data_IF_704550807211
#
_entry.id   IF_704550807211
#
_cell.length_a   1.000
_cell.length_b   1.000
_cell.length_c   1.000
_cell.angle_alpha   90.00
_cell.angle_beta   90.00
_cell.angle_gamma   90.00
#
_symmetry.space_group_name_H-M   'P 1'
#
loop_
_entity.id
_entity.type
_entity.pdbx_description
1 polymer ?
#
# COMPACT_ATOMS: atom_id res chain seq x y z
N UNK A 1 -6.68 10.11 -10.95
CA UNK A 1 -7.55 9.82 -12.03
C UNK A 1 -8.13 8.01 -11.81
N UNK A 2 -7.03 7.30 -11.23
CA UNK A 2 -7.17 6.29 -11.20
C UNK A 2 -8.21 5.38 -10.17
N UNK A 3 -9.02 6.21 -8.70
CA UNK A 3 -9.04 6.21 -7.79
C UNK A 3 -10.99 6.57 -8.50
N UNK A 4 -11.39 7.63 -9.11
CA UNK A 4 -12.25 7.88 -9.55
C UNK A 4 -12.61 7.30 -10.36
N UNK A 5 -11.99 6.89 -11.81
CA UNK A 5 -12.17 5.59 -12.25
C UNK A 5 -12.97 4.26 -11.57
N UNK A 6 -12.20 3.96 -10.63
CA UNK A 6 -12.56 2.64 -10.20
C UNK A 6 -13.53 2.86 -9.09
N UNK A 7 -14.42 3.82 -8.55
CA UNK A 7 -15.41 4.41 -7.82
C UNK A 7 -16.24 4.33 -8.77
N UNK A 8 -15.98 4.83 -10.48
CA UNK A 8 -16.89 4.92 -11.39
C UNK A 8 -17.58 3.56 -11.71
N UNK A 9 -16.69 2.67 -11.85
CA UNK A 9 -16.47 1.35 -12.52
C UNK A 9 -17.60 0.31 -11.69
N UNK A 10 -17.26 0.27 -10.02
CA UNK A 10 -17.83 -0.36 -9.21
C UNK A 10 -19.23 0.07 -8.76
N UNK A 11 -19.83 1.35 -9.25
CA UNK A 11 -20.72 2.02 -9.21
C UNK A 11 -21.65 1.42 -10.17
N UNK A 12 -21.20 1.60 -11.48
CA UNK A 12 -22.08 1.06 -12.33
C UNK A 12 -21.83 -0.13 -12.17
N UNK A 13 -21.19 -1.27 -11.73
CA UNK A 13 -21.16 -2.49 -11.43
C UNK A 13 -22.28 -3.03 -10.43
N UNK A 14 -22.40 -2.33 -9.35
CA UNK A 14 -23.40 -2.16 -8.44
C UNK A 14 -24.62 -1.49 -8.74
N UNK A 15 -25.08 -0.51 -9.25
CA UNK A 15 -25.91 -0.77 -10.27
C UNK A 15 -26.74 -1.49 -11.33
N UNK A 16 -26.10 -2.42 -11.80
CA UNK A 16 -26.53 -3.73 -12.69
C UNK A 16 -26.71 -4.84 -11.73
N UNK A 17 -26.40 -4.76 -10.66
CA UNK A 17 -26.53 -5.75 -9.43
C UNK A 17 -28.05 -5.89 -8.75
N UNK A 18 -27.95 -4.65 -8.84
CA UNK A 18 -29.36 -4.07 -8.06
C UNK A 18 -30.41 -4.22 -8.65
N UNK A 19 -30.37 -4.38 -9.82
CA UNK A 19 -31.55 -5.01 -10.99
C UNK A 19 -32.25 -6.16 -10.93
N UNK A 20 -31.25 -7.49 -9.84
CA UNK A 20 -32.06 -8.63 -9.91
C UNK A 20 -32.22 -8.66 -8.55
N UNK A 21 -33.35 -9.39 -8.50
CA UNK A 21 -34.59 -9.89 -7.78
C UNK A 21 -34.48 -10.00 -6.48
N UNK A 22 -33.10 -10.95 -5.72
CA UNK A 22 -32.78 -10.83 -4.66
C UNK A 22 -31.18 -9.92 -4.38
N UNK A 23 -31.01 -8.76 -4.77
CA UNK A 23 -30.01 -7.71 -4.54
C UNK A 23 -30.25 -7.30 -2.68
N UNK A 24 -29.22 -6.81 -2.47
CA UNK A 24 -28.39 -6.32 -1.62
C UNK A 24 -28.36 -4.83 -1.26
N UNK A 25 -29.08 -4.09 -0.27
CA UNK A 25 -28.27 -2.89 -0.44
C UNK A 25 -27.60 -2.37 -1.32
N UNK A 26 -27.70 -1.42 -2.50
CA UNK A 26 -26.03 -1.48 -3.29
C UNK A 26 -25.22 -0.54 -2.32
N UNK A 27 -23.91 -0.86 -2.33
CA UNK A 27 -22.74 -0.22 -1.81
C UNK A 27 -22.88 1.54 -1.82
N UNK A 28 -22.49 2.23 -1.09
CA UNK A 28 -22.33 3.94 -0.95
C UNK A 28 -21.08 4.23 -1.62
N UNK A 29 -21.26 5.51 -1.99
CA UNK A 29 -19.85 5.98 -2.90
C UNK A 29 -19.08 6.04 -1.41
N UNK A 30 -19.25 6.19 -0.41
CA UNK A 30 -17.99 6.33 0.66
C UNK A 30 -17.72 4.94 1.44
N UNK A 31 -19.09 3.65 1.34
CA UNK A 31 -18.07 2.40 1.38
C UNK A 31 -17.22 1.96 0.90
N UNK A 32 -17.49 2.36 -0.56
CA UNK A 32 -16.37 1.79 -1.37
C UNK A 32 -15.30 2.81 -1.64
N UNK A 33 -15.52 3.89 -1.35
CA UNK A 33 -14.54 4.53 -0.76
C UNK A 33 -12.92 4.04 0.37
N UNK A 34 -14.07 3.79 1.42
CA UNK A 34 -13.18 2.88 2.47
C UNK A 34 -12.84 2.00 2.29
N UNK A 35 -13.54 1.07 1.50
CA UNK A 35 -12.83 -0.30 1.21
C UNK A 35 -11.79 -0.01 0.58
N UNK A 36 -11.94 0.16 -0.74
CA UNK A 36 -10.44 0.91 -1.36
C UNK A 36 -9.33 1.24 -0.36
N UNK A 37 -9.49 2.84 0.24
CA UNK A 37 -8.52 2.65 1.49
C UNK A 37 -7.94 1.49 2.43
N UNK A 38 -9.29 0.80 2.45
CA UNK A 38 -8.59 -0.43 3.46
C UNK A 38 -7.65 -1.73 3.02
N UNK A 39 -8.31 -1.91 1.72
CA UNK A 39 -8.21 -2.82 1.00
C UNK A 39 -6.59 -2.78 0.49
N UNK A 40 -6.73 -1.97 -0.60
CA UNK A 40 -5.58 -1.41 -1.33
C UNK A 40 -4.40 -0.25 -0.92
N UNK A 41 -5.11 0.75 -0.57
CA UNK A 41 -4.07 2.16 -0.21
C UNK A 41 -3.06 1.95 0.85
N UNK A 42 -3.71 1.57 2.28
CA UNK A 42 -3.25 1.10 3.67
C UNK A 42 -1.91 -0.13 3.52
N UNK A 43 -2.18 -1.68 2.25
CA UNK A 43 -1.59 -1.91 2.72
C UNK A 43 -0.37 -1.79 1.51
N UNK A 44 -0.40 -1.32 0.41
CA UNK A 44 0.16 -0.74 -0.31
C UNK A 44 1.50 0.38 -0.01
N UNK A 45 0.78 1.58 1.25
CA UNK A 45 1.97 2.32 1.64
C UNK A 45 2.27 1.50 3.19
N UNK A 46 1.64 0.17 3.91
CA UNK A 46 2.78 -0.11 4.80
C UNK A 46 3.79 -0.79 4.20
N UNK A 47 3.81 -1.87 2.98
CA UNK A 47 5.04 -2.45 1.91
C UNK A 47 5.73 -1.56 1.97
N UNK A 48 5.70 -0.26 1.40
CA UNK A 48 6.02 0.70 0.68
C UNK A 48 7.49 1.17 1.97
N UNK A 49 6.81 1.68 3.05
CA UNK A 49 7.22 1.61 4.34
C UNK A 49 8.45 0.67 4.61
N UNK A 50 7.84 -0.65 4.92
CA UNK A 50 8.72 -1.73 5.51
C UNK A 50 9.80 -2.07 4.07
N UNK A 51 9.63 -1.75 2.89
CA UNK A 51 10.73 -1.85 1.96
C UNK A 51 11.60 -0.62 2.23
N UNK A 52 11.39 0.51 2.26
CA UNK A 52 11.80 2.06 2.46
C UNK A 52 13.09 1.75 3.70
N UNK A 53 11.63 1.43 4.82
CA UNK A 53 12.92 0.69 6.10
C UNK A 53 14.24 0.13 6.42
N UNK A 54 13.54 -0.99 5.62
CA UNK A 54 14.55 -2.06 5.19
C UNK A 54 15.84 -1.79 4.46
N UNK A 55 15.97 -0.63 3.13
CA UNK A 55 16.59 -0.55 2.39
C UNK A 55 17.41 0.83 3.03
N UNK A 56 17.08 1.59 4.17
CA UNK A 56 17.45 2.26 5.48
C UNK A 56 18.41 1.61 6.24
N UNK A 57 18.02 0.53 6.68
CA UNK A 57 18.60 -0.34 7.85
C UNK A 57 20.06 -0.97 7.32
N UNK A 58 19.64 -1.39 5.81
CA UNK A 58 20.96 -2.02 5.48
C UNK A 58 22.07 -1.10 4.92
N UNK A 59 21.83 0.23 4.18
CA UNK A 59 22.12 1.03 3.84
C UNK A 59 23.15 1.50 5.31
N UNK A 60 22.47 2.01 6.67
CA UNK A 60 23.26 2.08 7.63
C UNK A 60 24.34 0.81 8.27
N UNK A 61 23.92 -0.53 8.21
CA UNK A 61 24.91 -1.53 8.47
C UNK A 61 25.87 -1.21 7.64
N UNK A 62 25.58 -1.08 6.25
CA UNK A 62 27.03 -1.04 5.68
C UNK A 62 28.20 -0.10 5.72
N UNK A 63 27.17 0.90 6.20
CA UNK A 63 28.24 2.32 6.43
C UNK A 63 29.25 1.98 7.87
N UNK A 64 28.27 1.33 8.91
CA UNK A 64 28.81 0.78 9.91
C UNK A 64 30.21 -0.12 10.07
N UNK A 65 29.43 -1.37 8.56
CA UNK A 65 30.80 -2.84 8.45
C UNK A 65 32.25 -1.91 8.06
N UNK A 66 31.63 -0.92 6.94
CA UNK A 66 32.79 0.18 6.28
C UNK A 66 33.52 0.69 7.24
N UNK A 67 33.40 1.75 8.21
CA UNK A 67 33.78 2.51 9.41
C UNK A 67 34.89 0.88 10.27
N UNK A 68 33.91 -0.11 10.38
CA UNK A 68 34.43 -1.06 11.52
C UNK A 68 35.88 -1.39 10.22
N UNK A 69 36.02 -2.09 9.75
CA UNK A 69 36.93 -2.60 8.63
C UNK A 69 38.02 -1.68 8.66
N UNK A 70 38.14 0.07 8.20
CA UNK A 70 38.59 1.25 8.58
C UNK A 70 39.72 1.36 9.48
N UNK A 71 38.69 1.14 10.69
CA UNK A 71 39.34 1.01 11.79
C UNK A 71 40.37 -0.21 12.09
N UNK A 72 39.79 -1.46 11.72
CA UNK A 72 40.77 -2.61 11.85
C UNK A 72 41.61 -2.49 11.37
N UNK A 73 41.59 -1.61 9.47
CA UNK A 73 43.01 -1.92 9.17
C UNK A 73 43.94 -0.90 9.39
N UNK A 74 43.35 0.10 10.18
CA UNK A 74 44.68 1.61 10.79
C UNK A 74 45.47 0.96 11.92
N UNK A 75 44.48 -0.69 13.20
CA UNK A 75 45.00 -1.19 13.92
C UNK A 75 45.71 -2.20 13.86
N UNK A 76 45.87 -3.17 12.28
CA UNK A 76 46.94 -4.04 11.95
C UNK A 76 47.96 -3.38 11.40
#
# INVERSE_FOLDING_TARGET
MLAHAFLAVVRADEHARYLAPDALIPLTCNEIQRLFITLVIRPVHDTAHRLGWSHWRRRHQARAQASHYQRQAAQA
#
